data_IF_498911135977
#
_entry.id   IF_498911135977
#
_cell.length_a   1.000
_cell.length_b   1.000
_cell.length_c   1.000
_cell.angle_alpha   90.00
_cell.angle_beta   90.00
_cell.angle_gamma   90.00
#
_symmetry.space_group_name_H-M   'P 1'
#
loop_
_entity.id
_entity.type
_entity.pdbx_description
1 polymer ?
#
# COMPACT_ATOMS: atom_id res chain seq x y z
N UNK A 1 -1.69 -14.71 -6.33
CA UNK A 1 -2.28 -13.65 -7.62
C UNK A 1 -1.54 -12.55 -7.79
N UNK A 2 -1.15 -11.44 -6.61
CA UNK A 2 -0.09 -10.59 -6.79
C UNK A 2 1.29 -10.94 -7.47
N UNK A 3 1.32 -11.80 -6.62
CA UNK A 3 3.18 -12.28 -7.57
C UNK A 3 3.21 -12.52 -8.83
N UNK A 4 2.44 -13.15 -9.04
CA UNK A 4 1.63 -13.80 -10.87
C UNK A 4 1.69 -12.58 -11.41
N UNK A 5 0.68 -11.57 -11.11
CA UNK A 5 0.62 -10.63 -11.83
C UNK A 5 1.83 -9.84 -12.32
N UNK A 6 2.70 -9.70 -10.84
CA UNK A 6 3.89 -8.70 -10.78
C UNK A 6 4.92 -9.25 -11.89
N UNK A 7 4.83 -10.80 -11.75
CA UNK A 7 5.95 -11.52 -13.10
C UNK A 7 5.53 -11.16 -14.15
N UNK A 8 4.53 -11.37 -14.25
CA UNK A 8 3.88 -11.05 -15.97
C UNK A 8 3.94 -9.41 -16.74
N UNK A 9 3.43 -8.52 -15.60
CA UNK A 9 3.02 -7.38 -16.05
C UNK A 9 4.56 -6.14 -15.72
N UNK A 10 5.47 -6.68 -14.78
CA UNK A 10 6.64 -5.87 -13.99
C UNK A 10 7.35 -4.96 -15.38
N UNK A 11 7.15 -5.36 -16.82
CA UNK A 11 7.54 -4.46 -17.66
C UNK A 11 7.04 -3.57 -18.58
N UNK A 12 5.91 -3.42 -18.07
CA UNK A 12 5.24 -2.34 -18.44
C UNK A 12 4.71 -1.31 -17.35
N UNK A 13 5.42 -1.30 -16.97
CA UNK A 13 5.84 -0.39 -15.57
C UNK A 13 6.77 0.90 -15.73
N UNK A 14 6.74 1.77 -15.46
CA UNK A 14 8.19 2.51 -15.76
C UNK A 14 8.57 2.58 -14.12
N UNK A 15 7.81 2.23 -12.97
CA UNK A 15 8.53 2.35 -11.59
C UNK A 15 7.90 1.09 -11.12
N UNK A 16 8.14 0.23 -10.16
CA UNK A 16 7.43 -0.40 -9.42
C UNK A 16 7.78 0.07 -7.96
N UNK A 17 7.09 0.27 -6.90
CA UNK A 17 7.22 0.71 -5.73
C UNK A 17 6.19 -0.78 -4.89
N UNK A 18 7.28 -0.99 -3.88
CA UNK A 18 6.94 -2.06 -2.99
C UNK A 18 6.50 -0.63 -1.63
N UNK A 19 5.80 -1.25 -0.74
CA UNK A 19 5.05 -0.90 0.84
C UNK A 19 4.87 -1.67 1.42
N UNK A 20 5.60 -1.26 3.01
CA UNK A 20 5.88 -2.08 3.85
C UNK A 20 5.20 -1.20 5.58
N UNK A 21 4.84 -2.10 6.09
CA UNK A 21 4.57 -2.34 7.46
C UNK A 21 6.32 -1.97 8.35
N UNK A 22 6.62 -0.43 8.68
CA UNK A 22 7.92 -1.19 9.41
C UNK A 22 7.81 -0.16 11.26
N UNK A 23 6.58 -0.91 11.83
CA UNK A 23 6.52 -0.51 13.29
C UNK A 23 7.56 -0.66 14.11
N UNK A 24 8.41 0.40 14.68
CA UNK A 24 9.13 0.11 15.82
C UNK A 24 8.16 0.34 17.18
N UNK A 25 7.71 1.32 17.21
CA UNK A 25 6.59 2.22 17.95
C UNK A 25 5.55 2.97 17.50
N UNK A 26 4.65 2.33 16.88
CA UNK A 26 3.30 3.00 16.75
C UNK A 26 2.31 3.65 17.76
N UNK A 27 2.47 3.68 18.69
CA UNK A 27 1.86 4.05 19.89
C UNK A 27 0.72 3.67 20.10
N UNK A 28 -0.59 4.26 20.16
CA UNK A 28 -1.86 3.43 20.14
C UNK A 28 -2.74 2.77 19.27
N UNK A 29 -1.57 2.72 17.78
CA UNK A 29 -2.14 1.67 16.93
C UNK A 29 -1.97 0.48 17.46
N UNK A 30 -1.01 -0.32 18.16
CA UNK A 30 -0.62 -1.34 19.06
C UNK A 30 -1.52 -1.37 20.28
N UNK A 31 -2.71 -2.25 20.33
CA UNK A 31 -3.97 -2.39 21.79
C UNK A 31 -3.86 -3.87 22.17
N UNK A 32 -4.00 -4.01 23.40
CA UNK A 32 -3.95 -5.04 23.86
C UNK A 32 -5.30 -5.75 23.86
N UNK A 33 -6.69 -4.07 23.36
CA UNK A 33 -7.73 -4.69 23.20
C UNK A 33 -8.34 -3.94 21.98
N UNK A 34 -7.56 -4.72 20.80
CA UNK A 34 -8.03 -3.87 19.45
C UNK A 34 -9.19 -4.29 19.04
N UNK A 35 -9.72 -3.11 18.43
CA UNK A 35 -10.40 -2.61 18.08
C UNK A 35 -11.46 -3.29 15.99
N UNK A 36 -9.55 -3.84 15.73
CA UNK A 36 -9.71 -4.02 14.31
C UNK A 36 -9.96 -2.83 13.07
N UNK A 37 -10.22 -1.61 13.64
CA UNK A 37 -9.93 -0.64 12.57
C UNK A 37 -8.87 0.20 12.82
N UNK A 38 -8.79 1.18 13.97
CA UNK A 38 -7.46 1.60 14.10
C UNK A 38 -6.93 1.46 14.91
N UNK A 39 -6.85 0.34 15.61
CA UNK A 39 -5.60 -0.38 16.43
C UNK A 39 -6.50 -1.81 16.39
N UNK A 40 -5.05 -2.65 16.54
CA UNK A 40 -4.21 -3.96 15.99
C UNK A 40 -3.26 -4.45 17.13
N UNK A 41 -3.70 -5.81 17.33
CA UNK A 41 -2.34 -6.50 17.97
C UNK A 41 -1.19 -6.17 17.30
N UNK A 42 0.08 -6.41 18.19
CA UNK A 42 1.59 -6.15 17.74
C UNK A 42 1.37 -7.05 16.31
N UNK A 43 1.81 -6.08 15.19
CA UNK A 43 2.61 -6.73 13.61
C UNK A 43 3.36 -5.79 12.84
N UNK A 44 3.69 -6.17 11.74
CA UNK A 44 4.65 -5.21 11.21
C UNK A 44 6.05 -4.72 11.73
N UNK A 45 6.30 -5.37 12.51
CA UNK A 45 7.38 -4.52 13.91
C UNK A 45 9.10 -5.09 13.00
N UNK A 46 9.36 -4.17 12.94
CA UNK A 46 10.54 -3.76 12.13
C UNK A 46 11.62 -4.83 12.91
N UNK A 47 12.24 -5.57 11.31
CA UNK A 47 13.35 -6.51 11.44
C UNK A 47 12.61 -7.81 11.63
N UNK A 48 11.41 -8.18 11.48
CA UNK A 48 11.00 -9.35 12.18
C UNK A 48 10.27 -9.69 10.62
N UNK A 49 9.95 -10.93 10.57
CA UNK A 49 9.30 -11.56 9.15
C UNK A 49 8.41 -11.14 9.00
N UNK A 50 6.76 -10.64 9.90
CA UNK A 50 5.95 -10.03 9.43
C UNK A 50 5.97 -8.11 9.28
N UNK A 51 7.37 -7.97 8.90
CA UNK A 51 7.47 -6.84 8.20
C UNK A 51 8.08 -6.67 7.01
N UNK A 52 8.54 -8.58 6.50
CA UNK A 52 9.44 -8.65 5.18
C UNK A 52 7.71 -8.33 4.24
N UNK A 53 8.45 -8.72 2.63
CA UNK A 53 7.13 -8.93 1.92
C UNK A 53 7.35 -10.55 1.93
N UNK A 54 6.21 -11.12 1.33
CA UNK A 54 6.01 -12.33 1.12
C UNK A 54 7.18 -12.73 0.05
N UNK A 55 6.96 -14.18 0.81
CA UNK A 55 8.04 -14.78 0.06
C UNK A 55 8.20 -14.86 -1.39
N UNK A 56 6.73 -14.75 -1.85
CA UNK A 56 6.58 -15.03 -3.50
C UNK A 56 6.71 -13.61 -3.92
N UNK A 57 7.40 -12.63 -3.60
CA UNK A 57 7.56 -11.14 -3.83
C UNK A 57 9.35 -11.37 -3.84
N UNK A 58 9.30 -12.11 -3.08
CA UNK A 58 10.99 -11.79 -2.83
C UNK A 58 12.27 -11.36 -3.80
N UNK A 59 11.86 -12.14 -5.15
CA UNK A 59 12.64 -11.74 -6.30
C UNK A 59 11.92 -11.03 -6.90
N UNK A 60 11.43 -9.86 -6.59
CA UNK A 60 11.09 -8.67 -6.90
C UNK A 60 11.85 -7.84 -7.06
N UNK A 61 12.38 -6.87 -8.30
CA UNK A 61 13.05 -5.55 -8.11
C UNK A 61 12.40 -4.44 -7.87
N UNK A 62 11.71 -3.82 -6.66
CA UNK A 62 11.27 -2.57 -6.71
C UNK A 62 12.25 -1.50 -6.85
N UNK A 63 12.03 -0.26 -7.35
CA UNK A 63 12.63 0.86 -7.99
C UNK A 63 12.50 1.71 -6.32
N UNK A 64 11.55 1.61 -5.77
CA UNK A 64 11.38 2.65 -4.97
C UNK A 64 10.74 1.33 -3.72
N UNK A 65 11.61 1.41 -2.26
CA UNK A 65 11.18 0.98 -1.18
C UNK A 65 10.70 1.45 -0.16
N UNK A 66 9.63 1.80 0.36
CA UNK A 66 8.91 2.20 1.18
C UNK A 66 8.32 1.62 2.83
N UNK A 67 9.52 2.28 3.63
CA UNK A 67 8.69 1.46 4.89
C UNK A 67 7.85 2.77 5.84
N UNK A 68 6.66 2.61 6.61
CA UNK A 68 5.98 3.19 6.76
C UNK A 68 5.48 3.05 8.32
N UNK A 69 5.18 4.12 9.17
CA UNK A 69 4.37 3.60 10.53
C UNK A 69 5.66 2.93 11.58
N UNK A 70 6.67 4.07 11.58
CA UNK A 70 7.94 3.53 12.40
C UNK A 70 7.44 4.04 13.90
N UNK A 71 6.48 5.27 13.58
CA UNK A 71 6.17 5.72 15.58
C UNK A 71 4.85 6.32 15.00
N UNK A 72 4.55 6.16 14.17
CA UNK A 72 2.36 5.96 14.06
C UNK A 72 1.94 5.18 13.16
N UNK A 73 0.57 5.00 13.47
CA UNK A 73 -0.68 4.12 12.52
C UNK A 73 -0.44 5.22 11.29
N UNK A 74 0.02 4.67 10.56
CA UNK A 74 0.86 4.78 8.73
C UNK A 74 -0.19 3.63 7.76
N UNK A 75 -1.11 4.19 7.22
CA UNK A 75 -1.82 3.23 6.31
C UNK A 75 -1.11 3.02 4.84
N UNK A 76 -1.18 4.99 4.41
CA UNK A 76 -0.68 5.06 3.06
C UNK A 76 0.84 4.85 3.03
N UNK A 77 1.26 4.55 1.25
CA UNK A 77 2.64 4.56 1.19
C UNK A 77 3.10 5.79 1.07
N UNK A 78 2.02 7.15 0.94
CA UNK A 78 2.71 8.73 0.81
C UNK A 78 3.28 8.62 2.33
N UNK A 79 2.87 7.89 2.84
CA UNK A 79 2.89 8.71 4.79
C UNK A 79 4.33 7.73 4.94
N UNK A 80 4.83 7.34 4.19
CA UNK A 80 6.47 6.74 4.68
C UNK A 80 7.65 7.24 3.44
N UNK A 81 8.65 6.60 4.09
CA UNK A 81 9.76 7.12 3.19
C UNK A 81 10.55 6.12 2.61
N UNK A 82 11.59 6.02 1.09
CA UNK A 82 12.39 4.91 0.15
C UNK A 82 13.09 4.83 1.56
N UNK A 83 13.29 3.34 1.70
CA UNK A 83 14.75 3.08 2.13
C UNK A 83 15.87 3.68 2.06
N UNK A 84 16.29 3.87 0.87
CA UNK A 84 17.41 4.21 0.22
C UNK A 84 18.11 5.43 0.16
N UNK A 85 17.18 6.41 -0.51
CA UNK A 85 16.98 7.71 -0.23
C UNK A 85 16.40 8.35 1.04
N UNK A 86 15.75 8.04 1.78
CA UNK A 86 14.95 8.68 2.55
C UNK A 86 14.30 10.01 2.53
N UNK A 87 13.71 9.88 1.79
CA UNK A 87 12.91 10.68 0.73
C UNK A 87 11.14 10.34 0.41
N UNK A 88 10.03 11.12 1.16
CA UNK A 88 8.58 11.07 0.56
C UNK A 88 8.38 9.86 -0.71
N UNK A 89 7.40 9.24 -0.99
CA UNK A 89 7.07 8.55 -2.31
C UNK A 89 6.67 10.09 -3.22
N UNK A 90 5.67 10.72 -3.04
CA UNK A 90 5.33 11.79 -3.60
C UNK A 90 6.68 12.62 -4.34
N UNK A 91 7.61 12.71 -3.43
CA UNK A 91 8.52 13.27 -4.40
C UNK A 91 9.53 12.62 -5.51
N UNK A 92 9.85 11.75 -5.05
CA UNK A 92 10.37 10.01 -6.01
C UNK A 92 9.32 10.29 -7.46
N UNK A 93 8.04 9.69 -7.02
CA UNK A 93 7.45 9.34 -7.93
C UNK A 93 7.22 10.95 -9.40
N UNK A 94 7.04 11.78 -8.68
CA UNK A 94 7.38 13.14 -9.47
C UNK A 94 8.22 13.56 -10.27
N UNK A 95 9.54 13.16 -9.29
CA UNK A 95 10.64 13.30 -9.70
C UNK A 95 10.91 12.48 -11.41
N UNK A 96 10.13 11.44 -11.42
CA UNK A 96 10.37 9.84 -12.54
C UNK A 96 9.43 10.22 -13.28
N UNK A 97 8.39 11.37 -13.37
CA UNK A 97 7.55 12.02 -14.12
C UNK A 97 6.35 10.71 -14.37
N UNK A 98 5.84 10.14 -13.31
CA UNK A 98 5.26 9.25 -12.93
C UNK A 98 3.79 10.10 -12.62
N UNK A 99 2.17 9.96 -13.52
CA UNK A 99 1.35 10.60 -13.28
C UNK A 99 0.07 9.58 -13.07
N UNK A 100 0.30 8.31 -13.53
CA UNK A 100 -0.72 7.02 -12.95
C UNK A 100 -0.20 5.88 -12.11
N UNK A 101 -1.35 5.78 -11.32
CA UNK A 101 -1.04 4.18 -10.35
C UNK A 101 -1.40 3.46 -10.45
N UNK A 102 -1.37 2.21 -10.91
CA UNK A 102 -1.92 0.69 -10.60
C UNK A 102 -1.24 0.22 -8.94
N UNK A 103 -2.62 -0.26 -7.71
CA UNK A 103 -2.06 -0.35 -6.73
C UNK A 103 -3.31 -1.55 -6.36
N UNK A 104 -2.27 -2.11 -6.03
CA UNK A 104 -2.49 -3.94 -5.47
C UNK A 104 -2.11 -4.18 -4.23
N UNK A 105 -2.55 -5.15 -3.29
CA UNK A 105 -1.92 -5.42 -1.91
C UNK A 105 -2.70 -5.58 -1.05
N UNK A 106 -2.61 -5.67 -0.15
CA UNK A 106 -3.44 -5.65 1.43
C UNK A 106 -2.98 -4.49 2.33
N UNK A 107 -4.36 -3.89 3.28
CA UNK A 107 -5.83 -4.38 2.98
C UNK A 107 -6.08 -3.88 2.30
N UNK A 108 -7.31 -4.00 0.97
CA UNK A 108 -8.17 -2.90 0.60
C UNK A 108 -8.86 -1.85 0.99
N UNK A 109 -9.42 -2.57 2.13
CA UNK A 109 -9.88 -1.11 3.62
C UNK A 109 -9.28 -0.52 4.31
N UNK A 110 -7.54 -0.53 4.22
CA UNK A 110 -6.97 -0.08 4.62
C UNK A 110 -5.45 0.58 4.01
N UNK A 111 -4.86 0.21 4.02
CA UNK A 111 -3.38 0.56 3.37
C UNK A 111 -3.55 0.74 1.93
N UNK A 112 -4.64 -0.32 0.81
CA UNK A 112 -4.75 0.26 -0.38
C UNK A 112 -5.37 1.15 -0.66
N UNK A 113 -6.53 1.75 -0.24
CA UNK A 113 -8.10 2.35 0.15
C UNK A 113 -6.74 3.73 0.58
N UNK A 114 -6.06 4.38 1.52
CA UNK A 114 -5.25 5.00 2.09
C UNK A 114 -4.80 5.40 1.02
N UNK A 115 -3.81 4.45 0.38
CA UNK A 115 -2.77 4.82 -0.76
C UNK A 115 -3.51 5.13 -2.12
N UNK A 116 -4.63 4.83 -2.10
CA UNK A 116 -5.54 5.28 -3.48
C UNK A 116 -5.73 6.47 -3.35
N UNK A 117 -6.34 6.48 -2.52
CA UNK A 117 -7.02 8.18 -1.86
C UNK A 117 -6.00 9.25 -1.77
N UNK A 118 -4.83 8.99 -1.19
CA UNK A 118 -4.07 10.14 -1.64
C UNK A 118 -3.56 10.15 -2.41
N UNK A 119 -2.92 9.18 -3.61
CA UNK A 119 -2.66 9.34 -5.18
C UNK A 119 -3.77 9.90 -5.56
N UNK A 120 -5.06 10.02 -5.31
CA UNK A 120 -5.85 10.73 -6.24
C UNK A 120 -5.95 12.31 -5.90
N UNK A 121 -5.55 12.36 -4.46
CA UNK A 121 -5.42 13.67 -3.72
C UNK A 121 -4.13 14.91 -4.56
N UNK A 122 -3.19 13.99 -4.67
CA UNK A 122 -1.88 14.56 -5.07
C UNK A 122 -1.90 14.40 -6.74
N UNK A 123 -2.86 14.81 -7.35
CA UNK A 123 -3.19 14.26 -8.94
C UNK A 123 -2.41 13.53 -9.65
N UNK A 124 -2.61 12.09 -9.60
CA UNK A 124 -2.10 10.98 -9.78
C UNK A 124 -4.10 10.38 -10.15
N UNK A 125 -3.54 9.29 -11.32
CA UNK A 125 -4.71 9.00 -12.15
C UNK A 125 -4.76 7.03 -11.35
N UNK A 126 -5.33 6.98 -10.17
CA UNK A 126 -5.05 5.74 -9.60
C UNK A 126 -6.42 4.52 -10.03
N UNK A 127 -6.04 3.20 -10.14
CA UNK A 127 -6.67 2.26 -10.41
C UNK A 127 -6.34 1.41 -9.43
N UNK A 128 -7.04 0.44 -8.82
CA UNK A 128 -6.91 -0.71 -7.86
C UNK A 128 -7.33 -1.95 -8.63
N UNK A 129 -6.91 -2.96 -8.43
CA UNK A 129 -7.49 -4.27 -9.34
C UNK A 129 -8.04 -4.85 -8.17
N UNK A 130 -9.24 -5.07 -8.23
CA UNK A 130 -10.35 -5.61 -7.47
C UNK A 130 -9.84 -6.99 -7.06
N UNK A 131 -9.63 -7.84 -8.05
CA UNK A 131 -8.75 -9.04 -8.00
C UNK A 131 -7.52 -9.74 -6.79
N UNK A 132 -6.87 -8.65 -6.78
CA UNK A 132 -5.61 -8.54 -6.44
C UNK A 132 -5.30 -7.64 -5.03
N UNK A 133 -6.46 -7.67 -4.18
CA UNK A 133 -6.62 -7.26 -3.02
C UNK A 133 -7.80 -7.38 -2.14
N UNK A 134 -7.61 -7.48 -0.75
CA UNK A 134 -8.51 -8.14 -0.27
C UNK A 134 -8.43 -6.92 1.44
N UNK A 135 -10.30 -6.80 1.40
CA UNK A 135 -10.41 -5.98 2.94
C UNK A 135 -10.52 -7.09 3.85
N UNK A 136 -10.33 -5.92 5.25
CA UNK A 136 -10.41 -6.83 6.89
C UNK A 136 -11.40 -7.42 7.07
N UNK A 137 -12.27 -6.77 6.37
CA UNK A 137 -13.87 -7.67 6.11
C UNK A 137 -14.90 -6.83 5.22
N UNK A 138 -15.64 -7.47 5.08
CA UNK A 138 -16.83 -7.33 4.19
C UNK A 138 -17.60 -5.88 4.28
N UNK A 139 -17.63 -5.49 5.47
CA UNK A 139 -18.08 -4.30 5.55
C UNK A 139 -17.38 -2.88 5.51
N UNK A 140 -16.14 -3.39 6.17
CA UNK A 140 -15.17 -1.92 6.04
C UNK A 140 -14.65 -2.51 4.24
N UNK A 141 -14.39 -3.01 3.63
CA UNK A 141 -14.75 -3.31 2.00
C UNK A 141 -15.42 -2.58 1.45
N UNK A 142 -16.33 -2.52 1.55
CA UNK A 142 -17.84 -1.98 1.29
C UNK A 142 -17.41 -0.41 1.42
N UNK A 143 -17.03 -0.05 3.05
CA UNK A 143 -17.18 1.58 3.17
C UNK A 143 -16.28 1.88 1.96
N UNK A 144 -14.86 1.39 2.42
CA UNK A 144 -13.55 2.09 1.14
C UNK A 144 -14.14 1.47 -0.23
N UNK A 145 -14.57 1.05 -0.77
CA UNK A 145 -14.68 0.96 -2.21
C UNK A 145 -15.79 1.83 -2.52
N UNK A 146 -16.38 2.29 -2.07
CA UNK A 146 -17.34 3.53 -1.93
C UNK A 146 -16.39 5.08 -1.91
N UNK A 147 -15.94 5.13 -0.55
CA UNK A 147 -14.35 6.20 -0.32
C UNK A 147 -14.12 6.15 -1.70
N UNK A 148 -13.15 5.34 -2.55
CA UNK A 148 -12.70 5.31 -3.74
C UNK A 148 -12.98 5.92 -4.89
N UNK A 149 -14.32 5.28 -4.53
CA UNK A 149 -15.24 5.38 -6.14
C UNK A 149 -15.28 7.22 -6.09
N UNK A 150 -16.00 7.64 -5.01
CA UNK A 150 -16.16 9.36 -4.95
C UNK A 150 -15.26 9.96 -5.27
N UNK A 151 -14.11 9.29 -4.31
CA UNK A 151 -12.90 10.07 -5.19
C UNK A 151 -11.94 10.18 -6.31
N UNK A 152 -12.73 9.29 -7.05
CA UNK A 152 -12.25 9.11 -8.76
C UNK A 152 -11.43 7.99 -8.66
N UNK A 153 -11.35 7.07 -7.84
CA UNK A 153 -10.19 6.04 -8.22
C UNK A 153 -10.92 4.81 -9.05
N UNK A 154 -10.29 4.03 -9.74
CA UNK A 154 -11.15 3.23 -10.82
C UNK A 154 -11.01 1.87 -10.20
N UNK A 155 -11.94 1.35 -9.37
CA UNK A 155 -11.86 -0.12 -9.13
C UNK A 155 -12.22 -1.21 -10.48
N UNK A 156 -11.32 -1.80 -10.72
CA UNK A 156 -11.37 -2.87 -11.93
C UNK A 156 -10.51 -4.05 -11.78
N UNK A 157 -10.97 -4.90 -12.87
CA UNK A 157 -10.19 -5.95 -12.43
C UNK A 157 -8.85 -6.23 -13.40
N UNK A 158 -7.83 -7.14 -12.72
CA UNK A 158 -6.77 -6.80 -13.72
C UNK A 158 -6.95 -7.88 -14.51
N UNK A 159 -6.24 -7.75 -15.22
CA UNK A 159 -6.26 -7.99 -17.35
C UNK A 159 -5.36 -9.58 -17.16
N UNK A 160 -5.24 -10.20 -17.67
CA UNK A 160 -4.26 -11.18 -17.65
C UNK A 160 -3.26 -11.07 -19.00
#
# INVERSE_FOLDING_TARGET
>A
RVADFVAAHAADYDCIVTSQDWHIDPGSHFSDHPDFVDTWPPHGVAGTVEAELHPALAALHADITIHKGMYEAAYSAFDGEDVATKRPLLELLRNKGIDSLDVVGLAQSHCVCETALDGVKDGFKVRVFTDLTEPVSPELGELAAHRMTEAGVELVPSKD
#
